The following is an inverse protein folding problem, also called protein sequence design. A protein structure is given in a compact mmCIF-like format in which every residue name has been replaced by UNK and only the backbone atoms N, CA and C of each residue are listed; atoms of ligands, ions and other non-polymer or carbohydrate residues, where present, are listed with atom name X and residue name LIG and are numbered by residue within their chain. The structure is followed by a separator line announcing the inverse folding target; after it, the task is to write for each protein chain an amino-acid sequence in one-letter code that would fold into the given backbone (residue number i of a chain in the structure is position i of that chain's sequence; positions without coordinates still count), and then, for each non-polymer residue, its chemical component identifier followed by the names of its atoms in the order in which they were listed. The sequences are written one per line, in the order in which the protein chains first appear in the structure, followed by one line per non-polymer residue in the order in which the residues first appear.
data_IF_044379170466
#
_entry.id   IF_044379170466
#
_cell.length_a   1.000
_cell.length_b   1.000
_cell.length_c   1.000
_cell.angle_alpha   90.00
_cell.angle_beta   90.00
_cell.angle_gamma   90.00
#
_symmetry.space_group_name_H-M   'P 1'
#
loop_
_entity.id
_entity.type
_entity.pdbx_description
1 polymer ?
#
# COMPACT_ATOMS: atom_id res chain seq x y z
N UNK A 1 -20.72 -14.39 2.55
CA UNK A 1 -21.11 -12.51 1.94
C UNK A 1 -20.03 -11.85 3.36
N UNK A 2 -20.79 -12.16 4.61
CA UNK A 2 -20.40 -11.28 6.10
C UNK A 2 -18.24 -11.23 6.05
N UNK A 3 -18.19 -12.75 5.92
CA UNK A 3 -15.93 -13.01 6.09
C UNK A 3 -15.48 -12.34 4.73
N UNK A 4 -16.22 -12.07 3.32
CA UNK A 4 -15.71 -11.26 2.08
C UNK A 4 -15.66 -9.38 2.63
N UNK A 5 -16.55 -9.34 3.10
CA UNK A 5 -17.14 -7.95 3.88
C UNK A 5 -15.98 -7.48 5.21
N UNK A 6 -16.01 -8.24 6.20
CA UNK A 6 -14.82 -8.35 6.97
C UNK A 6 -13.43 -8.15 6.83
N UNK A 7 -13.00 -8.93 5.62
CA UNK A 7 -11.55 -9.40 4.74
C UNK A 7 -11.11 -7.78 4.20
N UNK A 8 -12.31 -7.45 3.69
CA UNK A 8 -12.26 -5.84 2.78
C UNK A 8 -12.12 -4.45 3.90
N UNK A 9 -12.88 -5.05 5.33
CA UNK A 9 -12.91 -3.85 6.32
C UNK A 9 -11.23 -4.12 6.64
N UNK A 10 -11.29 -5.01 6.85
CA UNK A 10 -9.25 -5.37 7.47
C UNK A 10 -8.39 -5.06 6.49
N UNK A 11 -8.50 -5.05 4.77
CA UNK A 11 -7.70 -4.19 3.94
C UNK A 11 -7.70 -3.16 4.41
N UNK A 12 -8.48 -2.09 4.53
CA UNK A 12 -8.86 -1.06 4.53
C UNK A 12 -8.26 -0.17 5.75
N UNK A 13 -8.79 -1.05 7.08
CA UNK A 13 -8.07 -0.39 8.13
C UNK A 13 -7.21 -1.01 8.70
N UNK A 14 -6.38 -2.22 8.38
CA UNK A 14 -4.51 -2.06 8.76
C UNK A 14 -4.32 -0.87 7.55
N UNK A 15 -4.46 -0.39 6.73
CA UNK A 15 -3.84 0.88 6.03
C UNK A 15 -3.67 1.46 7.03
N UNK A 16 -5.15 2.19 7.03
CA UNK A 16 -5.00 3.03 7.88
C UNK A 16 -4.69 3.28 9.06
N UNK A 17 -5.00 1.90 10.12
CA UNK A 17 -3.82 1.82 11.25
C UNK A 17 -2.44 1.97 11.18
N UNK A 18 -1.23 1.35 9.58
CA UNK A 18 -0.24 1.25 8.95
C UNK A 18 0.30 2.52 8.95
N UNK A 19 -0.19 3.33 8.43
CA UNK A 19 0.26 5.08 7.94
C UNK A 19 -0.02 5.77 8.98
N UNK A 20 -1.20 5.64 10.01
CA UNK A 20 -1.52 6.55 11.46
C UNK A 20 -0.16 6.10 12.54
N UNK A 21 0.24 4.57 12.49
CA UNK A 21 1.57 4.23 13.03
C UNK A 21 2.92 4.72 12.57
N UNK A 22 3.03 4.73 11.51
CA UNK A 22 3.96 5.51 10.38
C UNK A 22 4.66 6.80 10.87
N UNK A 23 3.79 7.24 10.81
CA UNK A 23 3.57 9.24 10.72
C UNK A 23 4.21 9.39 12.70
N UNK A 24 4.17 8.35 12.97
CA UNK A 24 5.26 8.59 14.25
C UNK A 24 6.52 8.41 14.74
N UNK A 25 6.79 7.84 13.37
CA UNK A 25 8.25 7.72 13.53
C UNK A 25 9.05 7.80 11.89
N UNK A 26 7.69 8.16 11.45
CA UNK A 26 8.61 8.33 9.83
C UNK A 26 9.77 9.36 9.91
N UNK A 27 11.00 8.91 9.30
CA UNK A 27 11.90 9.72 8.79
C UNK A 27 12.84 9.51 9.83
N UNK A 28 12.67 9.23 10.80
CA UNK A 28 13.51 8.88 12.45
C UNK A 28 14.44 7.97 11.82
N UNK A 29 15.60 7.86 12.56
CA UNK A 29 16.87 7.32 12.54
C UNK A 29 16.27 5.71 13.48
N UNK A 30 16.55 4.61 13.00
CA UNK A 30 16.44 3.07 13.84
C UNK A 30 16.42 3.29 15.34
N UNK A 31 17.68 4.32 15.86
CA UNK A 31 18.35 4.20 16.97
C UNK A 31 17.09 5.10 17.72
N UNK A 32 16.61 6.30 16.86
CA UNK A 32 15.69 7.01 17.83
C UNK A 32 14.11 5.96 18.21
N UNK A 33 13.86 5.44 16.88
CA UNK A 33 12.85 4.67 17.00
C UNK A 33 13.07 3.15 18.01
N UNK A 34 13.93 3.16 18.14
CA UNK A 34 14.88 1.72 18.92
C UNK A 34 14.12 2.63 20.66
N UNK A 35 14.95 3.60 20.80
CA UNK A 35 15.12 3.89 21.69
C UNK A 35 13.56 4.81 22.19
N UNK A 36 12.46 5.39 21.40
CA UNK A 36 11.23 5.90 21.65
C UNK A 36 10.56 4.50 22.12
N UNK A 37 10.28 3.85 20.97
CA UNK A 37 9.82 2.53 20.70
C UNK A 37 10.13 1.28 21.50
N UNK A 38 10.64 0.72 22.17
CA UNK A 38 11.99 -0.10 22.53
C UNK A 38 10.71 -1.83 21.88
N UNK A 39 9.51 -1.64 21.90
CA UNK A 39 8.55 -2.54 21.36
C UNK A 39 8.09 -2.49 20.33
N UNK A 40 8.33 -1.56 19.93
CA UNK A 40 7.67 -1.21 18.82
C UNK A 40 6.58 -0.37 18.64
N UNK A 41 5.92 0.42 17.27
CA UNK A 41 5.33 1.71 18.05
C UNK A 41 3.92 0.50 17.97
N UNK A 42 2.86 0.43 18.64
CA UNK A 42 1.57 -0.13 19.31
C UNK A 42 0.40 0.14 19.37
N UNK A 43 0.77 2.13 19.38
CA UNK A 43 -0.53 2.49 19.97
C UNK A 43 0.04 3.82 19.28
N UNK A 44 -1.63 4.16 19.03
CA UNK A 44 -2.19 5.14 18.30
C UNK A 44 -1.49 6.63 19.07
N UNK A 45 -0.95 7.51 19.08
CA UNK A 45 -0.11 8.56 20.17
C UNK A 45 -0.12 9.81 18.89
N UNK A 46 0.03 11.09 20.09
CA UNK A 46 0.14 12.39 19.42
C UNK A 46 1.45 12.45 19.15
N UNK A 47 1.45 13.11 18.05
CA UNK A 47 2.94 13.99 17.60
C UNK A 47 3.85 13.45 16.31
N UNK A 48 4.48 12.81 16.15
CA UNK A 48 5.67 12.29 14.99
C UNK A 48 5.94 13.37 14.66
N UNK A 49 6.66 12.94 13.08
CA UNK A 49 7.43 14.10 11.98
C UNK A 49 6.49 15.42 11.52
N UNK A 50 5.10 14.44 11.70
CA UNK A 50 3.83 15.57 11.24
C UNK A 50 2.96 16.16 12.50
N UNK A 51 3.39 15.95 13.76
CA UNK A 51 2.65 16.59 15.06
C UNK A 51 1.30 16.39 14.71
N UNK A 52 0.97 14.99 14.31
CA UNK A 52 -0.49 14.17 14.18
C UNK A 52 -1.22 14.27 15.46
N UNK A 53 -2.54 14.05 15.51
CA UNK A 53 -2.91 13.53 16.59
C UNK A 53 -3.54 12.21 16.54
N UNK A 54 -3.71 11.24 17.26
CA UNK A 54 -3.62 9.70 17.43
C UNK A 54 -4.66 9.28 16.34
N UNK A 55 -4.49 8.64 15.59
CA UNK A 55 -4.98 8.00 14.21
C UNK A 55 -5.32 8.76 13.06
N UNK A 56 -4.51 10.18 13.03
CA UNK A 56 -4.58 10.96 11.98
C UNK A 56 -4.00 10.05 10.87
N UNK A 57 -4.34 9.79 9.49
CA UNK A 57 -3.88 9.35 8.44
C UNK A 57 -3.13 10.53 7.72
N UNK A 58 -2.06 9.98 6.78
CA UNK A 58 -1.39 11.11 5.82
C UNK A 58 -1.98 10.83 4.32
N UNK A 59 -1.18 11.42 3.28
CA UNK A 59 -1.56 10.89 2.26
C UNK A 59 -1.28 9.68 1.68
N UNK A 60 -1.00 8.73 1.87
CA UNK A 60 -1.13 7.56 1.98
C UNK A 60 -3.07 7.30 1.73
N UNK A 61 -3.39 6.98 2.98
CA UNK A 61 -5.11 7.10 3.59
C UNK A 61 -5.32 7.88 2.98
N UNK A 62 -5.37 9.10 2.73
CA UNK A 62 -6.58 10.36 2.43
C UNK A 62 -6.78 10.15 0.98
N UNK A 63 -5.60 9.74 0.21
CA UNK A 63 -5.88 9.32 -1.43
C UNK A 63 -6.56 7.81 -1.68
N UNK A 64 -6.43 6.79 -0.43
CA UNK A 64 -6.71 6.00 -0.45
C UNK A 64 -8.47 6.02 -0.58
N UNK A 65 -8.62 6.85 0.71
CA UNK A 65 -10.05 7.29 0.94
C UNK A 65 -10.97 7.77 -0.05
N UNK A 66 -10.23 8.93 -0.73
CA UNK A 66 -10.61 9.82 -1.63
C UNK A 66 -11.24 8.74 -2.97
N UNK A 67 -10.03 7.88 -3.67
CA UNK A 67 -9.97 6.46 -4.32
C UNK A 67 -11.81 5.50 -3.96
N UNK A 68 -11.96 5.30 -2.68
CA UNK A 68 -12.89 4.41 -2.33
C UNK A 68 -13.88 5.16 -2.42
N UNK A 69 -14.24 6.19 -1.93
CA UNK A 69 -15.53 7.47 -2.21
C UNK A 69 -16.02 7.11 -3.44
N UNK A 70 -14.73 7.41 -4.50
CA UNK A 70 -14.84 7.49 -5.95
C UNK A 70 -15.91 6.08 -6.38
N UNK A 71 -15.00 5.08 -6.09
CA UNK A 71 -15.24 3.69 -6.46
C UNK A 71 -16.79 3.39 -5.90
N UNK A 72 -17.19 3.33 -4.47
CA UNK A 72 -18.44 3.23 -3.78
C UNK A 72 -19.59 3.86 -4.40
N UNK A 73 -19.15 5.56 -4.84
CA UNK A 73 -20.20 6.18 -6.05
C UNK A 73 -20.52 5.53 -7.12
N UNK A 74 -19.62 5.45 -7.81
CA UNK A 74 -19.36 4.69 -9.57
C UNK A 74 -19.60 3.09 -9.87
N UNK A 75 -19.22 2.51 -8.82
CA UNK A 75 -19.08 1.22 -9.00
C UNK A 75 -17.92 0.66 -10.19
N UNK A 76 -16.72 1.64 -10.42
CA UNK A 76 -16.27 1.22 -11.80
C UNK A 76 -15.07 2.15 -11.13
N UNK A 77 -13.95 2.08 -12.40
CA UNK A 77 -12.65 2.98 -12.15
C UNK A 77 -13.06 3.86 -13.49
N UNK A 78 -12.42 5.22 -13.49
CA UNK A 78 -12.31 6.17 -14.23
C UNK A 78 -11.31 6.64 -14.54
N UNK A 79 -9.96 6.82 -14.82
CA UNK A 79 -8.66 7.34 -15.00
C UNK A 79 -9.02 9.34 -14.98
N UNK A 80 -9.83 9.88 -15.86
CA UNK A 80 -9.82 11.06 -15.75
C UNK A 80 -10.52 11.54 -14.64
N UNK A 81 -11.57 11.11 -13.84
CA UNK A 81 -12.42 11.03 -12.95
C UNK A 81 -11.58 11.07 -11.50
N UNK A 82 -10.66 10.31 -11.70
CA UNK A 82 -9.56 9.93 -10.47
C UNK A 82 -8.58 11.14 -10.37
N UNK A 83 -8.38 11.85 -12.10
CA UNK A 83 -7.18 12.73 -11.74
C UNK A 83 -8.02 13.55 -11.40
N UNK A 84 -8.92 14.30 -12.03
CA UNK A 84 -9.89 15.49 -11.23
C UNK A 84 -10.03 15.65 -9.37
N UNK A 85 -9.89 14.30 -8.92
CA UNK A 85 -10.05 14.11 -7.60
C UNK A 85 -9.10 14.33 -7.15
N UNK A 86 -7.93 13.57 -7.48
CA UNK A 86 -6.54 13.79 -6.88
C UNK A 86 -6.07 15.29 -7.16
N UNK A 87 -6.71 16.25 -8.22
CA UNK A 87 -6.05 17.49 -8.70
C UNK A 87 -6.68 18.06 -7.41
N UNK A 88 -8.08 18.26 -7.16
CA UNK A 88 -9.11 18.29 -5.77
C UNK A 88 -8.74 18.54 -4.84
N UNK A 89 -7.98 17.29 -4.34
CA UNK A 89 -7.58 17.01 -3.05
C UNK A 89 -5.87 17.99 -3.19
N UNK A 90 -5.05 17.97 -4.33
CA UNK A 90 -3.52 19.02 -3.78
C UNK A 90 -4.26 20.13 -3.99
N UNK A 91 -4.98 20.47 -4.16
CA UNK A 91 -5.88 21.59 -4.27
C UNK A 91 -6.17 22.49 -3.11
N UNK A 92 -6.39 21.48 -1.83
CA UNK A 92 -6.91 21.51 -0.81
C UNK A 92 -5.56 21.83 0.44
N UNK A 93 -4.59 21.49 0.13
CA UNK A 93 -3.31 22.06 0.56
C UNK A 93 -3.38 21.12 1.67
N UNK A 94 -2.67 19.80 1.43
CA UNK A 94 -2.78 18.28 2.32
C UNK A 94 -1.59 18.98 2.99
N UNK A 95 -1.35 18.71 4.25
CA UNK A 95 -0.13 18.79 5.13
C UNK A 95 1.41 17.77 4.64
N UNK A 96 0.38 16.67 4.25
CA UNK A 96 2.04 15.62 3.50
C UNK A 96 1.36 15.19 2.38
N UNK A 97 2.47 15.64 1.45
CA UNK A 97 2.20 15.01 0.09
C UNK A 97 3.68 14.86 -0.73
N UNK A 98 3.26 13.59 -1.46
CA UNK A 98 4.86 13.10 -1.60
C UNK A 98 5.68 13.99 -3.12
N UNK A 99 6.65 14.55 -3.45
CA UNK A 99 6.79 15.28 -4.59
C UNK A 99 6.61 14.90 -5.99
N UNK A 100 6.64 13.48 -6.06
CA UNK A 100 6.75 12.94 -7.60
C UNK A 100 4.60 13.13 -7.67
N UNK A 101 3.88 12.87 -6.62
CA UNK A 101 2.41 13.10 -6.79
C UNK A 101 2.22 14.31 -7.30
N UNK A 102 2.59 15.41 -6.31
CA UNK A 102 2.26 16.62 -7.05
C UNK A 102 3.05 17.47 -8.15
N UNK A 103 3.93 17.03 -8.29
CA UNK A 103 4.86 17.51 -9.76
C UNK A 103 3.59 16.72 -10.98
N UNK A 104 3.54 15.43 -10.53
CA UNK A 104 2.68 14.91 -11.63
C UNK A 104 1.26 15.62 -11.62
N UNK A 105 0.14 15.62 -11.31
CA UNK A 105 -0.77 15.75 -10.74
C UNK A 105 -0.88 17.70 -11.24
N UNK A 106 0.45 18.25 -11.61
CA UNK A 106 0.58 19.83 -12.05
C UNK A 106 1.49 19.66 -13.25
N UNK A 107 0.81 18.34 -13.90
CA UNK A 107 1.54 18.36 -15.16
C UNK A 107 2.62 17.95 -15.70
N UNK A 108 3.54 17.60 -14.90
CA UNK A 108 4.95 17.39 -14.52
C UNK A 108 5.42 16.01 -14.24
N UNK A 109 5.12 15.29 -14.85
CA UNK A 109 4.90 13.34 -14.33
C UNK A 109 6.63 13.15 -14.71
N UNK A 110 7.40 12.69 -14.07
CA UNK A 110 8.57 11.97 -13.87
C UNK A 110 8.61 10.78 -14.66
N UNK A 111 8.90 9.88 -15.93
CA UNK A 111 8.64 8.23 -15.94
C UNK A 111 9.85 8.01 -15.21
N UNK A 112 10.99 8.44 -14.92
CA UNK A 112 12.26 7.75 -14.29
C UNK A 112 11.55 7.74 -12.66
N UNK A 113 10.37 8.24 -11.89
CA UNK A 113 10.47 8.25 -10.12
C UNK A 113 9.48 6.66 -9.93
N UNK A 114 10.46 6.13 -9.71
CA UNK A 114 10.41 4.67 -8.90
C UNK A 114 9.78 4.88 -7.29
N UNK A 115 8.92 5.93 -6.79
CA UNK A 115 8.44 6.46 -6.12
C UNK A 115 7.41 5.28 -5.47
N UNK A 116 6.95 5.19 -4.45
CA UNK A 116 5.72 4.50 -3.89
C UNK A 116 4.42 5.17 -4.14
N UNK A 117 3.98 6.26 -4.04
CA UNK A 117 3.03 7.08 -3.83
C UNK A 117 1.94 6.61 -4.80
N UNK A 118 1.88 5.90 -6.04
CA UNK A 118 1.21 5.15 -6.19
C UNK A 118 0.39 4.13 -5.95
N UNK A 119 1.80 3.27 -4.94
CA UNK A 119 1.24 1.88 -4.51
C UNK A 119 0.52 1.91 -3.07
N UNK A 120 0.90 3.28 -2.84
CA UNK A 120 0.44 3.38 -0.98
C UNK A 120 -1.14 3.71 -1.47
N UNK A 121 -2.00 3.33 -2.47
CA UNK A 121 -3.22 4.12 -2.64
C UNK A 121 -4.01 3.34 -2.59
N UNK A 122 -3.51 2.13 -3.55
CA UNK A 122 -4.26 1.16 -4.90
C UNK A 122 -5.14 -0.01 -3.79
N UNK A 123 -5.47 0.27 -2.33
CA UNK A 123 -5.67 -0.90 -1.83
C UNK A 123 -7.73 -0.35 -2.01
N UNK A 124 -8.26 -0.02 -2.32
CA UNK A 124 -9.59 0.42 -2.55
C UNK A 124 -9.74 0.18 -4.17
N UNK A 125 -8.90 -0.07 -5.11
CA UNK A 125 -9.22 -0.94 -6.36
C UNK A 125 -9.09 -2.46 -6.31
N UNK A 126 -8.28 -3.01 -5.23
CA UNK A 126 -7.83 -4.22 -5.33
C UNK A 126 -9.87 -4.92 -4.70
N UNK A 127 -10.17 -4.38 -3.34
CA UNK A 127 -11.08 -4.58 -2.84
C UNK A 127 -12.62 -4.47 -3.95
N UNK A 128 -12.64 -3.69 -4.78
CA UNK A 128 -13.18 -3.29 -5.54
C UNK A 128 -13.61 -4.80 -6.55
N UNK A 129 -12.42 -4.80 -6.80
CA UNK A 129 -11.73 -5.86 -7.81
C UNK A 129 -12.00 -7.20 -7.59
N UNK A 130 -12.96 -7.47 -6.44
CA UNK A 130 -13.60 -8.07 -6.16
C UNK A 130 -14.53 -9.19 -6.89
N UNK A 131 -15.09 -8.19 -7.41
CA UNK A 131 -16.42 -8.31 -8.67
C UNK A 131 -15.91 -8.38 -9.98
N UNK A 132 -15.03 -8.07 -10.06
CA UNK A 132 -14.27 -7.94 -11.96
C UNK A 132 -13.62 -9.16 -12.23
N UNK A 133 -13.30 -9.40 -12.93
CA UNK A 133 -11.85 -9.93 -13.81
C UNK A 133 -10.91 -9.71 -13.62
N UNK A 134 -9.65 -10.66 -12.84
CA UNK A 134 -8.56 -10.11 -12.36
C UNK A 134 -7.48 -9.48 -13.60
N UNK A 135 -7.60 -9.59 -14.52
CA UNK A 135 -7.14 -8.49 -15.73
C UNK A 135 -8.12 -6.94 -15.82
N UNK A 136 -9.59 -7.01 -15.41
CA UNK A 136 -9.66 -5.49 -15.81
C UNK A 136 -9.01 -4.79 -14.29
N UNK A 137 -9.16 -5.65 -13.05
CA UNK A 137 -8.49 -4.77 -11.99
C UNK A 137 -6.99 -4.37 -12.27
N UNK A 138 -6.05 -5.63 -13.00
CA UNK A 138 -4.59 -4.84 -13.33
C UNK A 138 -4.53 -3.75 -13.94
N UNK A 139 -5.62 -3.79 -15.24
CA UNK A 139 -6.01 -2.55 -15.72
C UNK A 139 -6.02 -1.01 -15.33
N UNK A 140 -7.36 -1.26 -14.38
CA UNK A 140 -7.32 -0.18 -13.49
C UNK A 140 -6.33 0.41 -13.19
N UNK A 141 -5.59 -0.77 -12.09
CA UNK A 141 -4.06 -0.40 -11.05
C UNK A 141 -3.60 -0.21 -11.94
N UNK A 142 -2.59 -0.31 -13.46
CA UNK A 142 -2.30 -0.06 -13.81
C UNK A 142 -2.62 1.73 -14.36
N UNK A 143 -3.98 1.83 -14.66
CA UNK A 143 -4.11 3.28 -15.28
C UNK A 143 -4.39 4.47 -13.98
N UNK A 144 -4.52 3.69 -12.58
CA UNK A 144 -4.11 4.59 -11.64
C UNK A 144 -3.26 4.89 -11.00
N UNK A 145 -1.94 3.96 -11.30
CA UNK A 145 -0.89 4.30 -11.13
C UNK A 145 0.04 5.50 -12.27
N UNK A 146 -0.37 5.30 -13.29
CA UNK A 146 -0.20 6.02 -14.45
C UNK A 146 -0.53 7.64 -14.42
N UNK A 147 -1.39 7.72 -13.72
CA UNK A 147 -1.85 8.89 -13.18
C UNK A 147 -0.33 10.08 -12.70
N UNK A 148 -0.10 9.22 -11.96
CA UNK A 148 1.25 9.95 -10.77
C UNK A 148 2.91 9.34 -11.22
N UNK A 149 2.86 8.00 -11.50
CA UNK A 149 3.69 7.26 -11.65
C UNK A 149 4.00 6.30 -12.39
N UNK A 150 4.21 6.93 -14.31
CA UNK A 150 4.37 6.50 -15.08
C UNK A 150 5.63 5.41 -15.07
N UNK A 151 6.38 5.05 -14.43
CA UNK A 151 7.34 3.98 -14.38
C UNK A 151 7.06 2.90 -14.69
N UNK A 152 7.15 1.89 -15.52
CA UNK A 152 6.84 0.60 -15.44
C UNK A 152 6.93 -0.61 -14.49
N UNK A 153 8.10 -0.11 -13.45
CA UNK A 153 8.10 -1.22 -12.22
C UNK A 153 6.58 -0.59 -11.16
N UNK A 154 6.26 1.01 -11.39
CA UNK A 154 5.42 1.52 -10.32
C UNK A 154 3.96 0.78 -10.93
N UNK A 155 4.23 0.66 -12.32
CA UNK A 155 2.55 -0.06 -12.77
C UNK A 155 2.51 -1.01 -12.75
N UNK A 156 3.89 -1.85 -12.62
CA UNK A 156 3.56 -3.42 -12.28
C UNK A 156 3.27 -3.67 -10.89
N UNK A 157 3.99 -3.54 -10.17
CA UNK A 157 3.98 -3.29 -8.62
C UNK A 157 2.32 -3.18 -8.10
N UNK A 158 1.93 -1.77 -8.71
CA UNK A 158 0.41 -1.95 -8.76
C UNK A 158 -0.58 -2.66 -9.03
N UNK A 159 -0.62 -3.54 -10.56
CA UNK A 159 -1.00 -4.44 -11.28
C UNK A 159 -1.24 -5.43 -10.45
N UNK A 160 0.25 -5.92 -10.02
CA UNK A 160 0.20 -7.29 -8.30
C UNK A 160 -0.09 -6.92 -7.31
N UNK A 161 -0.25 -5.54 -6.27
CA UNK A 161 -0.51 -5.44 -5.29
C UNK A 161 -2.42 -5.85 -5.26
N UNK A 162 -3.02 -4.73 -6.54
CA UNK A 162 -4.50 -5.04 -6.74
C UNK A 162 -4.88 -6.12 -7.07
N UNK A 163 -4.29 -6.79 -7.92
CA UNK A 163 -4.62 -8.41 -8.09
C UNK A 163 -4.84 -9.18 -7.01
N UNK A 164 -3.65 -8.96 -5.83
CA UNK A 164 -3.29 -9.71 -4.78
C UNK A 164 -4.14 -9.60 -3.83
N UNK A 165 -4.63 -8.39 -3.36
CA UNK A 165 -6.01 -7.88 -2.38
C UNK A 165 -7.14 -8.36 -3.01
N UNK A 166 -7.74 -7.95 -4.55
CA UNK A 166 -8.80 -8.96 -4.92
C UNK A 166 -8.69 -10.22 -4.88
N UNK A 167 -7.70 -11.43 -4.96
CA UNK A 167 -7.98 -12.42 -4.56
C UNK A 167 -7.91 -13.10 -2.82
N UNK A 168 -7.20 -12.46 -2.11
CA UNK A 168 -7.33 -12.71 -0.99
C UNK A 168 -8.55 -12.09 -0.14
N UNK A 169 -8.97 -11.93 -0.28
CA UNK A 169 -10.33 -10.77 -0.12
C UNK A 169 -11.86 -11.84 -1.06
N UNK A 170 -11.70 -12.27 -2.04
CA UNK A 170 -12.23 -13.03 -2.87
C UNK A 170 -12.46 -14.61 -2.88
N UNK A 171 -11.08 -15.05 -2.32
CA UNK A 171 -11.14 -16.64 -2.48
C UNK A 171 -10.52 -16.92 -0.68
N UNK A 172 -10.65 -16.29 0.10
CA UNK A 172 -10.50 -16.40 1.44
C UNK A 172 -8.95 -17.21 1.02
N UNK A 173 -7.82 -17.23 0.26
CA UNK A 173 -6.70 -17.59 -0.17
C UNK A 173 -5.44 -17.16 0.94
N UNK A 174 -5.47 -18.50 2.05
CA UNK A 174 -3.75 -18.54 2.49
C UNK A 174 -2.69 -17.62 2.28
N UNK A 175 -1.60 -17.14 2.95
CA UNK A 175 -0.76 -15.94 3.02
C UNK A 175 0.44 -16.95 1.82
N UNK A 176 0.65 -18.28 2.23
CA UNK A 176 1.77 -19.53 1.40
C UNK A 176 0.90 -19.11 0.01
N UNK A 177 -0.27 -19.79 -0.41
CA UNK A 177 -0.42 -19.99 -1.40
C UNK A 177 -1.18 -18.41 -2.16
N UNK A 178 -1.20 -17.60 -1.50
CA UNK A 178 -1.28 -16.07 -2.53
C UNK A 178 0.25 -15.60 -2.28
N UNK A 179 1.29 -15.84 -1.75
CA UNK A 179 2.43 -15.39 -2.36
C UNK A 179 2.85 -16.40 -3.66
N UNK A 180 2.62 -17.93 -3.70
CA UNK A 180 2.87 -18.82 -4.54
C UNK A 180 2.22 -17.67 -5.92
N UNK A 181 0.66 -17.65 -5.88
CA UNK A 181 0.28 -16.68 -7.04
C UNK A 181 1.33 -15.36 -7.56
N UNK A 182 1.38 -14.46 -6.49
CA UNK A 182 2.03 -13.49 -6.92
C UNK A 182 3.38 -13.83 -7.41
N UNK A 183 4.16 -15.19 -7.21
CA UNK A 183 5.17 -14.95 -8.17
C UNK A 183 4.77 -15.77 -9.44
N UNK A 184 4.09 -16.35 -9.52
CA UNK A 184 3.68 -17.10 -11.13
C UNK A 184 2.87 -16.03 -11.59
N UNK A 185 1.80 -15.03 -10.91
CA UNK A 185 1.32 -13.64 -12.03
C UNK A 185 2.68 -12.70 -12.26
N UNK A 186 3.91 -12.74 -11.57
CA UNK A 186 4.39 -11.91 -11.67
C UNK A 186 5.82 -12.54 -13.21
N UNK A 187 6.12 -13.92 -13.28
CA UNK A 187 6.31 -14.34 -14.09
C UNK A 187 5.71 -14.51 -15.10
N UNK A 188 3.95 -14.34 -15.40
CA UNK A 188 3.31 -14.55 -16.50
C UNK A 188 2.94 -13.26 -17.35
N UNK A 189 3.34 -11.82 -16.13
CA UNK A 189 2.83 -10.81 -17.22
C UNK A 189 4.50 -10.25 -17.47
N UNK A 190 5.53 -11.28 -16.74
CA UNK A 190 7.28 -10.63 -17.73
C UNK A 190 7.43 -9.15 -16.73
N UNK A 191 7.28 -9.06 -15.75
CA UNK A 191 7.42 -8.11 -14.99
C UNK A 191 9.07 -7.62 -15.08
N UNK A 192 9.21 -6.33 -14.62
CA UNK A 192 10.67 -5.75 -14.74
C UNK A 192 11.62 -7.30 -13.78
N UNK A 193 12.71 -7.46 -13.76
CA UNK A 193 13.52 -7.51 -12.98
C UNK A 193 13.94 -7.73 -11.63
N UNK A 194 13.57 -5.95 -11.34
CA UNK A 194 13.34 -5.74 -10.15
C UNK A 194 13.00 -6.02 -9.37
N UNK A 195 11.36 -6.40 -10.05
CA UNK A 195 10.26 -7.25 -9.14
C UNK A 195 10.19 -8.65 -8.80
N UNK A 196 10.71 -9.38 -9.73
CA UNK A 196 11.45 -10.86 -9.92
C UNK A 196 12.43 -10.41 -8.31
N UNK A 197 13.07 -9.81 -8.42
CA UNK A 197 13.98 -9.85 -7.34
C UNK A 197 13.75 -9.82 -6.39
N UNK A 198 13.27 -8.70 -5.76
CA UNK A 198 11.89 -8.58 -4.62
C UNK A 198 11.19 -9.59 -4.69
N UNK A 199 10.51 -10.38 -5.11
CA UNK A 199 9.71 -11.47 -4.93
C UNK A 199 10.47 -12.45 -4.09
N UNK A 200 11.82 -12.78 -4.58
CA UNK A 200 12.75 -13.56 -4.75
C UNK A 200 13.24 -13.66 -2.77
N UNK A 201 13.63 -12.53 -3.17
CA UNK A 201 14.15 -11.98 -1.51
C UNK A 201 13.65 -12.03 -0.11
N UNK A 202 12.78 -11.17 -0.63
CA UNK A 202 10.94 -11.93 0.20
C UNK A 202 10.92 -13.08 1.16
N UNK A 203 11.15 -14.17 0.68
CA UNK A 203 11.20 -15.39 0.62
C UNK A 203 12.41 -15.21 2.10
N UNK A 204 13.70 -15.05 1.88
CA UNK A 204 14.45 -14.96 2.93
C UNK A 204 14.22 -14.21 3.73
N UNK A 205 14.61 -12.57 3.50
CA UNK A 205 15.05 -11.60 4.57
C UNK A 205 13.49 -10.38 4.39
N UNK A 206 13.66 -9.95 5.18
CA UNK A 206 12.96 -8.14 4.78
C UNK A 206 13.75 -7.22 3.92
N UNK A 207 13.71 -6.25 3.39
CA UNK A 207 14.04 -5.56 2.79
C UNK A 207 15.28 -4.76 3.34
N UNK A 208 16.45 -4.91 2.59
CA UNK A 208 17.40 -4.07 2.97
C UNK A 208 17.39 -2.23 3.09
N UNK A 209 17.84 -1.76 3.89
CA UNK A 209 18.10 -0.17 3.74
C UNK A 209 16.39 0.37 3.67
N UNK A 210 15.36 -0.14 4.15
CA UNK A 210 14.30 -0.07 4.59
C UNK A 210 14.14 1.60 4.95
N UNK A 211 14.66 1.95 5.63
CA UNK A 211 14.87 3.74 6.70
C UNK A 211 15.59 4.26 5.63
N UNK A 212 16.56 4.13 4.86
CA UNK A 212 16.95 4.99 3.58
C UNK A 212 16.21 5.33 2.62
N UNK A 213 15.59 4.19 1.94
CA UNK A 213 14.79 4.22 0.67
C UNK A 213 13.52 3.87 0.95
N UNK A 214 12.81 4.09 1.98
CA UNK A 214 11.51 3.88 2.18
C UNK A 214 10.30 4.33 1.41
N UNK A 215 10.69 5.60 0.80
CA UNK A 215 9.80 5.92 -0.75
C UNK A 215 9.89 5.52 -1.89
N UNK A 216 10.89 4.29 -1.86
CA UNK A 216 11.18 3.20 -3.29
C UNK A 216 10.11 2.14 -3.24
N UNK A 217 9.44 2.39 -4.28
CA UNK A 217 8.25 1.15 -4.70
C UNK A 217 8.52 -0.11 -4.82
N UNK A 218 9.98 -0.39 -4.71
CA UNK A 218 10.87 -1.69 -4.52
C UNK A 218 10.98 -2.21 -3.29
N UNK A 219 10.86 -1.12 -2.32
CA UNK A 219 11.16 -1.63 -0.81
C UNK A 219 9.84 -1.73 -0.32
N UNK A 220 8.78 -0.85 -0.86
CA UNK A 220 7.38 -1.05 -0.03
C UNK A 220 6.65 -2.15 -0.77
N UNK A 221 6.86 -2.46 -1.99
CA UNK A 221 6.23 -3.99 -2.60
C UNK A 221 7.12 -5.01 -1.32
N UNK A 222 8.52 -5.50 -1.55
CA UNK A 222 9.49 -6.35 -0.85
C UNK A 222 8.76 -6.55 0.46
N UNK A 223 8.21 -5.52 1.31
CA UNK A 223 8.19 -5.16 2.63
C UNK A 223 6.81 -5.62 2.48
N UNK A 224 5.93 -5.64 1.83
CA UNK A 224 4.72 -6.14 2.11
C UNK A 224 4.67 -7.93 1.37
N UNK A 225 5.59 -8.58 0.69
CA UNK A 225 5.71 -9.83 0.70
C UNK A 225 5.96 -10.33 1.91
N UNK A 226 7.16 -9.69 2.24
CA UNK A 226 8.01 -10.27 3.50
C UNK A 226 6.46 -10.52 4.83
N UNK A 227 5.94 -8.85 4.94
CA UNK A 227 5.02 -8.91 5.64
C UNK A 227 3.87 -10.10 5.75
N UNK A 228 3.34 -10.69 4.26
CA UNK A 228 2.43 -11.34 3.84
C UNK A 228 2.61 -12.71 4.14
N UNK A 229 3.90 -13.32 4.18
CA UNK A 229 4.59 -14.31 4.70
C UNK A 229 4.82 -14.45 6.24
N UNK A 230 4.75 -13.80 7.19
CA UNK A 230 5.50 -13.59 8.69
C UNK A 230 4.59 -13.01 9.52
N UNK A 231 3.77 -11.93 8.80
CA UNK A 231 3.36 -11.52 9.89
C UNK A 231 1.90 -11.84 11.02
N UNK A 232 1.30 -13.39 10.07
CA UNK A 232 0.31 -14.30 11.03
C UNK A 232 1.47 -14.90 12.25
N UNK A 233 2.62 -15.18 11.94
CA UNK A 233 3.48 -15.86 13.10
C UNK A 233 3.50 -14.75 14.06
N UNK A 234 4.35 -13.50 14.07
CA UNK A 234 4.41 -12.59 14.58
C UNK A 234 2.91 -11.85 15.46
N UNK A 235 1.82 -11.72 14.89
CA UNK A 235 0.53 -11.48 15.14
C UNK A 235 0.15 -12.71 16.54
N UNK A 236 0.65 -14.43 16.18
CA UNK A 236 0.04 -15.36 16.76
C UNK A 236 1.36 -15.40 17.87
N UNK A 237 2.61 -14.95 18.16
CA UNK A 237 3.48 -14.82 19.47
C UNK A 237 2.95 -13.75 20.13
N UNK A 238 2.26 -12.72 19.80
CA UNK A 238 1.71 -11.62 20.68
C UNK A 238 0.42 -12.46 21.08
N UNK A 239 -0.88 -12.88 20.62
CA UNK A 239 -1.76 -13.12 20.64
C UNK A 239 -2.04 -13.34 23.10
N UNK A 240 -0.93 -14.75 23.31
CA UNK A 240 -1.16 -14.70 24.65
C UNK A 240 -0.79 -13.44 25.41
N UNK A 241 -0.61 -11.85 25.23
CA UNK A 241 -0.04 -10.91 25.72
C UNK A 241 -1.45 -9.85 25.78
N UNK A 242 -2.17 -10.19 24.44
CA UNK A 242 -3.42 -9.68 24.42
C UNK A 242 -4.87 -9.77 24.70
N UNK A 243 -4.75 -11.08 25.06
CA UNK A 243 -5.95 -11.44 25.93
C UNK A 243 -5.72 -11.18 27.98
N UNK A 244 -4.77 -10.93 28.30
CA UNK A 244 -4.31 -10.01 29.69
C UNK A 244 -4.73 -9.07 29.70
N UNK A 245 -5.29 -8.28 28.96
CA UNK A 245 -5.56 -6.82 29.36
C UNK A 245 -6.78 -6.54 29.76
#
# INVERSE_FOLDING_TARGET
MQEKIQRAQGCLLGQLVGDALDSLVEFLPPQMIHKKYPNGVRKLEDGGTWDTIPGQPKDDSEMALLLARYLVKTSTYNAKAMQNANLFWLNSQPFDCGVTIASALLGRKNPNSQANGALMRISPLGILGTNYPLATVENWAIQDAQLTHPNPVCLQANALMARAIAEAINQNTDAKTLFIKIKHWAQALAVDDLLLQAIEESEIAPPKDYITQQGWVIIAFHNMLWQLQHAWEQFMALRPFLNNG
#
